data_IF_852731969607
#
_entry.id   IF_852731969607
#
_cell.length_a   1.000
_cell.length_b   1.000
_cell.length_c   1.000
_cell.angle_alpha   90.00
_cell.angle_beta   90.00
_cell.angle_gamma   90.00
#
_symmetry.space_group_name_H-M   'P 1'
#
loop_
_entity.id
_entity.type
_entity.pdbx_description
1 polymer ?
#
# COMPACT_ATOMS: atom_id res chain seq x y z
N UNK A 1 -16.77 -11.28 -2.06
CA UNK A 1 -16.77 -11.84 -3.02
C UNK A 1 -14.97 -12.53 -2.99
N UNK A 2 -14.30 -12.68 -4.19
CA UNK A 2 -12.95 -13.06 -4.10
C UNK A 2 -12.14 -12.72 -5.06
N UNK A 3 -10.68 -12.23 -4.58
CA UNK A 3 -9.78 -11.59 -5.27
C UNK A 3 -9.43 -12.78 -6.35
N UNK A 4 -9.41 -12.89 -7.72
CA UNK A 4 -8.49 -14.03 -8.31
C UNK A 4 -7.30 -13.67 -8.82
N UNK A 5 -6.41 -14.83 -8.66
CA UNK A 5 -5.00 -15.07 -8.85
C UNK A 5 -5.27 -16.36 -9.82
N UNK A 6 -3.98 -15.93 -10.65
CA UNK A 6 -3.76 -16.76 -11.96
C UNK A 6 -2.60 -17.67 -11.08
N UNK A 7 -1.94 -19.01 -11.01
CA UNK A 7 -0.69 -19.54 -10.82
C UNK A 7 -0.18 -20.28 -11.77
N UNK A 8 0.52 -19.55 -12.69
CA UNK A 8 1.04 -20.57 -14.26
C UNK A 8 2.35 -20.77 -13.96
N UNK A 9 2.41 -22.42 -14.78
CA UNK A 9 4.17 -23.02 -15.10
C UNK A 9 4.33 -21.57 -15.55
N UNK A 10 5.88 -21.73 -15.25
CA UNK A 10 6.63 -20.88 -16.45
C UNK A 10 8.28 -21.29 -16.15
N UNK A 11 9.18 -21.01 -17.03
CA UNK A 11 10.17 -21.42 -16.93
C UNK A 11 10.82 -20.03 -16.55
N UNK A 12 11.88 -20.15 -14.82
CA UNK A 12 12.01 -18.52 -14.55
C UNK A 12 13.82 -19.07 -14.87
N UNK A 13 14.61 -18.18 -15.92
CA UNK A 13 15.84 -18.37 -16.13
C UNK A 13 16.71 -17.54 -15.19
N UNK A 14 16.50 -16.64 -14.37
CA UNK A 14 17.03 -15.94 -13.54
C UNK A 14 16.59 -15.97 -12.10
N UNK A 15 17.85 -16.13 -11.43
CA UNK A 15 17.43 -16.09 -9.94
C UNK A 15 18.43 -17.35 -9.45
N UNK A 16 18.32 -17.19 -7.47
CA UNK A 16 19.29 -18.27 -7.41
C UNK A 16 18.98 -19.90 -7.60
N UNK A 17 17.64 -19.90 -7.96
CA UNK A 17 17.47 -21.33 -8.58
C UNK A 17 16.56 -21.68 -9.89
N UNK A 18 16.90 -21.21 -10.93
CA UNK A 18 16.21 -21.59 -12.10
C UNK A 18 15.51 -22.76 -12.25
N UNK A 19 14.11 -22.90 -13.02
CA UNK A 19 13.30 -23.76 -13.73
C UNK A 19 12.03 -23.40 -13.85
N UNK A 20 11.20 -24.43 -13.62
CA UNK A 20 10.26 -24.35 -13.74
C UNK A 20 9.36 -24.08 -12.13
N UNK A 21 8.35 -22.83 -12.52
CA UNK A 21 7.44 -22.54 -11.02
C UNK A 21 6.51 -22.37 -11.49
N UNK A 22 5.50 -22.17 -10.46
CA UNK A 22 4.53 -21.48 -10.65
C UNK A 22 4.64 -20.20 -10.59
N UNK A 23 4.36 -19.08 -11.10
CA UNK A 23 4.29 -17.57 -11.27
C UNK A 23 3.07 -16.75 -11.30
N UNK A 24 2.31 -16.76 -9.61
CA UNK A 24 1.78 -16.11 -9.37
C UNK A 24 1.15 -14.56 -9.91
N UNK A 25 0.04 -14.34 -10.91
CA UNK A 25 -0.56 -12.89 -10.64
C UNK A 25 -1.60 -12.62 -10.81
N UNK A 26 -2.47 -11.35 -10.29
CA UNK A 26 -3.91 -11.26 -10.34
C UNK A 26 -4.59 -11.52 -11.49
N UNK A 27 -5.76 -12.20 -11.76
CA UNK A 27 -6.39 -12.11 -12.69
C UNK A 27 -7.29 -10.65 -12.89
N UNK A 28 -7.00 -9.79 -13.32
CA UNK A 28 -7.86 -8.34 -13.38
C UNK A 28 -8.95 -8.55 -14.49
N UNK A 29 -9.96 -8.05 -13.80
CA UNK A 29 -11.18 -7.73 -14.62
C UNK A 29 -11.00 -6.61 -15.78
N UNK A 30 -12.10 -6.63 -16.32
CA UNK A 30 -12.05 -5.17 -17.24
C UNK A 30 -11.97 -4.22 -16.31
N UNK A 31 -11.06 -2.97 -17.15
CA UNK A 31 -11.05 -1.61 -16.31
C UNK A 31 -12.29 -1.36 -16.17
N UNK A 32 -12.94 -0.86 -14.97
CA UNK A 32 -13.84 0.04 -14.51
C UNK A 32 -14.17 1.62 -15.64
N UNK A 33 -14.75 1.91 -16.02
CA UNK A 33 -14.59 3.55 -16.98
C UNK A 33 -15.24 4.57 -15.30
N UNK A 34 -14.25 5.61 -15.62
CA UNK A 34 -14.15 6.69 -15.20
C UNK A 34 -15.93 7.03 -14.66
N UNK A 35 -16.65 7.34 -15.39
CA UNK A 35 -17.85 7.10 -16.30
C UNK A 35 -18.63 6.24 -15.05
N UNK A 36 -18.31 5.02 -15.06
CA UNK A 36 -19.21 4.24 -14.09
C UNK A 36 -18.72 4.38 -12.63
N UNK A 37 -17.91 4.55 -12.45
CA UNK A 37 -17.65 5.11 -10.73
C UNK A 37 -18.53 6.23 -10.53
N UNK A 38 -18.38 7.10 -11.59
CA UNK A 38 -19.51 8.71 -10.68
C UNK A 38 -21.01 8.20 -10.70
N UNK A 39 -21.57 6.85 -12.07
CA UNK A 39 -22.67 6.47 -12.00
C UNK A 39 -22.79 6.39 -10.56
N UNK A 40 -21.89 4.68 -10.19
CA UNK A 40 -22.15 4.51 -8.70
C UNK A 40 -22.01 5.11 -7.39
N UNK A 41 -21.07 6.04 -7.63
CA UNK A 41 -20.94 7.21 -6.69
C UNK A 41 -22.79 8.17 -6.33
N UNK A 42 -23.27 8.51 -7.62
CA UNK A 42 -24.19 9.28 -7.93
C UNK A 42 -25.88 8.32 -6.79
N UNK A 43 -25.63 7.22 -7.16
CA UNK A 43 -26.88 6.60 -6.86
C UNK A 43 -26.31 6.40 -5.06
N UNK A 44 -25.65 5.77 -4.89
CA UNK A 44 -25.04 6.19 -3.45
C UNK A 44 -25.32 6.98 -2.39
N UNK A 45 -24.91 8.45 -3.14
CA UNK A 45 -25.13 10.00 -2.51
C UNK A 45 -26.15 10.48 -2.88
N UNK A 46 -26.84 10.38 -3.81
CA UNK A 46 -27.84 10.89 -3.76
C UNK A 46 -27.36 12.34 -4.71
N UNK A 47 -26.29 12.79 -5.20
CA UNK A 47 -25.67 13.55 -5.92
C UNK A 47 -25.73 13.32 -7.05
N UNK A 48 -25.98 14.29 -7.81
CA UNK A 48 -25.85 14.26 -9.60
C UNK A 48 -23.96 13.83 -10.19
N UNK A 49 -24.01 12.49 -10.90
CA UNK A 49 -22.55 12.23 -11.42
C UNK A 49 -21.86 13.08 -12.14
N UNK A 50 -22.63 14.14 -12.36
CA UNK A 50 -21.73 15.52 -12.94
C UNK A 50 -21.53 16.53 -11.76
N UNK A 51 -22.02 16.88 -11.00
CA UNK A 51 -21.45 17.69 -9.46
C UNK A 51 -20.41 16.97 -9.04
N UNK A 52 -20.53 15.47 -9.16
CA UNK A 52 -19.38 14.51 -8.55
C UNK A 52 -18.23 14.75 -9.12
N UNK A 53 -18.18 14.82 -11.01
CA UNK A 53 -17.09 14.61 -11.36
C UNK A 53 -17.08 15.94 -11.43
N UNK A 54 -17.56 16.84 -11.17
CA UNK A 54 -16.95 18.63 -11.18
C UNK A 54 -16.03 18.63 -9.74
N UNK A 55 -16.64 18.21 -8.74
CA UNK A 55 -16.19 18.06 -7.83
C UNK A 55 -14.17 17.25 -7.68
N UNK A 56 -14.45 15.95 -8.29
CA UNK A 56 -13.15 15.48 -8.10
C UNK A 56 -12.25 15.94 -9.05
N UNK A 57 -12.93 16.89 -10.38
CA UNK A 57 -12.18 17.23 -11.19
C UNK A 57 -11.19 18.39 -10.30
N UNK A 58 -11.71 19.23 -9.94
CA UNK A 58 -11.03 20.01 -9.24
C UNK A 58 -9.89 19.95 -7.92
N UNK A 59 -10.71 18.86 -7.49
CA UNK A 59 -9.75 17.84 -5.99
C UNK A 59 -8.12 17.69 -6.85
N UNK A 60 -8.94 16.97 -7.92
CA UNK A 60 -7.27 16.41 -8.74
C UNK A 60 -6.25 17.52 -9.20
N UNK A 61 -6.86 18.47 -9.51
CA UNK A 61 -6.19 19.39 -9.94
C UNK A 61 -5.55 20.06 -8.97
N UNK A 62 -6.09 20.27 -7.41
CA UNK A 62 -5.39 20.48 -6.73
C UNK A 62 -4.16 19.69 -5.55
N UNK A 63 -4.98 18.12 -5.74
CA UNK A 63 -3.86 17.42 -5.70
C UNK A 63 -2.46 17.27 -6.81
N UNK A 64 -2.92 16.82 -7.67
CA UNK A 64 -1.79 16.89 -8.53
C UNK A 64 -0.44 18.20 -8.63
N UNK A 65 -0.99 19.21 -8.37
CA UNK A 65 0.00 20.65 -7.98
C UNK A 65 0.81 20.26 -7.11
N UNK A 66 0.06 20.10 -5.58
CA UNK A 66 0.77 19.58 -4.18
C UNK A 66 1.70 18.76 -4.12
N UNK A 67 1.11 17.58 -5.16
CA UNK A 67 2.19 16.54 -5.48
C UNK A 67 3.30 16.70 -6.04
N UNK A 68 3.48 17.56 -7.06
CA UNK A 68 4.53 17.51 -8.07
C UNK A 68 5.67 18.53 -7.09
N UNK A 69 5.21 19.92 -6.07
CA UNK A 69 5.44 20.61 -5.05
C UNK A 69 5.99 19.87 -4.26
N UNK A 70 6.09 18.47 -3.97
CA UNK A 70 7.02 17.51 -3.15
C UNK A 70 5.96 16.99 -1.90
N UNK A 71 4.54 17.67 -1.44
CA UNK A 71 3.98 17.55 -0.25
C UNK A 71 3.13 16.18 -0.77
N UNK A 72 3.24 15.54 0.99
CA UNK A 72 2.37 14.04 0.92
C UNK A 72 0.74 14.61 1.11
N UNK A 73 0.01 14.08 0.25
CA UNK A 73 -1.10 14.52 0.18
C UNK A 73 -2.27 12.89 0.87
N UNK A 74 -3.43 13.89 1.57
CA UNK A 74 -3.99 12.58 2.22
C UNK A 74 -5.14 12.71 1.55
N UNK A 75 -5.55 11.19 1.08
CA UNK A 75 -6.81 11.14 0.06
C UNK A 75 -7.26 10.54 1.18
N UNK A 76 -8.87 11.47 1.58
CA UNK A 76 -9.79 10.83 2.22
C UNK A 76 -10.27 9.18 1.91
N UNK A 77 -10.80 8.14 2.78
CA UNK A 77 -11.06 7.27 2.84
C UNK A 77 -10.05 5.88 2.16
N UNK A 78 -9.23 6.52 1.23
CA UNK A 78 -8.32 5.63 0.56
C UNK A 78 -6.45 5.35 0.82
N UNK A 79 -6.31 6.76 1.58
CA UNK A 79 -4.59 6.43 1.93
C UNK A 79 -3.98 7.78 1.90
N UNK A 80 -2.66 7.58 1.25
CA UNK A 80 -1.73 9.11 1.61
C UNK A 80 -1.05 8.95 0.04
N UNK A 81 -0.88 9.68 -0.68
CA UNK A 81 -0.15 10.06 -1.95
C UNK A 81 1.07 10.85 -1.75
N UNK A 82 2.22 10.22 -2.19
CA UNK A 82 3.40 11.26 -2.03
C UNK A 82 4.49 10.79 -2.88
N UNK A 83 5.26 11.99 -3.24
CA UNK A 83 6.39 11.50 -4.23
C UNK A 83 7.82 11.10 -3.81
N UNK A 84 8.25 9.92 -4.88
CA UNK A 84 8.92 9.28 -4.81
C UNK A 84 10.38 9.68 -5.61
N UNK A 85 11.33 9.65 -5.12
CA UNK A 85 12.72 9.11 -6.21
C UNK A 85 13.53 7.63 -6.07
N UNK A 86 13.40 7.37 -7.08
CA UNK A 86 14.88 6.26 -7.34
C UNK A 86 16.56 6.99 -7.82
N UNK A 87 17.41 6.45 -7.38
CA UNK A 87 18.76 6.85 -7.51
C UNK A 87 19.99 6.18 -7.16
N UNK A 88 21.32 6.01 -7.49
CA UNK A 88 22.24 5.86 -7.45
C UNK A 88 22.31 6.46 -6.21
N UNK A 89 23.35 5.44 -4.80
CA UNK A 89 23.92 6.35 -4.44
C UNK A 89 25.58 6.71 -4.68
N UNK A 90 25.82 7.71 -4.23
CA UNK A 90 27.76 7.83 -4.48
C UNK A 90 27.84 8.31 -2.79
N UNK A 91 29.43 8.36 -3.19
CA UNK A 91 30.12 8.44 -1.76
C UNK A 91 30.69 10.31 -1.36
N UNK A 92 30.74 10.64 -3.16
CA UNK A 92 31.51 11.61 -2.98
C UNK A 92 30.30 12.82 -2.79
N UNK A 93 30.55 14.02 -2.30
CA UNK A 93 29.29 15.08 -2.25
C UNK A 93 29.09 15.72 -4.13
N UNK A 94 30.62 15.68 -4.37
CA UNK A 94 31.20 16.72 -5.40
C UNK A 94 30.29 15.65 -6.68
N UNK A 95 29.62 14.22 -6.30
CA UNK A 95 29.41 13.50 -7.43
C UNK A 95 27.72 13.58 -7.30
N UNK A 96 27.29 14.50 -6.67
CA UNK A 96 25.58 14.47 -6.77
C UNK A 96 25.12 15.46 -7.42
N UNK A 97 24.74 14.59 -8.33
CA UNK A 97 23.98 15.41 -9.66
C UNK A 97 22.93 14.97 -9.56
N UNK A 98 21.80 16.01 -10.50
CA UNK A 98 20.37 15.24 -10.85
C UNK A 98 20.26 14.45 -12.01
N UNK A 99 21.37 13.56 -12.60
CA UNK A 99 20.90 12.82 -13.46
C UNK A 99 21.31 11.60 -12.52
N UNK A 100 21.47 11.30 -11.01
CA UNK A 100 21.37 10.55 -10.38
C UNK A 100 19.81 9.75 -10.05
N UNK A 101 19.19 10.23 -10.40
CA UNK A 101 17.66 10.64 -10.13
C UNK A 101 17.21 9.54 -11.43
N UNK A 102 17.17 8.09 -11.21
CA UNK A 102 16.92 7.49 -12.52
C UNK A 102 15.02 7.22 -12.71
N UNK A 103 14.62 7.44 -11.25
CA UNK A 103 13.28 7.31 -12.26
C UNK A 103 12.40 8.29 -10.84
N UNK A 104 11.45 8.87 -11.49
CA UNK A 104 10.44 9.57 -10.21
C UNK A 104 9.13 9.30 -10.70
N UNK A 105 8.23 8.36 -9.24
CA UNK A 105 6.81 8.06 -8.96
C UNK A 105 6.69 8.74 -8.07
N UNK A 106 5.26 8.53 -7.98
CA UNK A 106 4.10 8.68 -7.12
C UNK A 106 4.08 7.39 -6.46
N UNK A 107 3.94 7.22 -5.12
CA UNK A 107 4.02 6.46 -4.03
C UNK A 107 2.56 6.75 -3.33
N UNK A 108 1.56 5.99 -3.57
CA UNK A 108 0.37 5.67 -2.54
C UNK A 108 0.48 4.77 -1.55
N UNK A 109 0.45 5.52 -0.56
CA UNK A 109 0.15 4.25 0.62
C UNK A 109 -1.17 4.07 1.01
N UNK A 110 -1.92 2.80 1.11
CA UNK A 110 -3.43 2.96 1.49
C UNK A 110 -3.58 3.09 3.36
N UNK A 111 -4.69 3.49 3.89
CA UNK A 111 -4.89 3.77 4.85
C UNK A 111 -5.20 2.37 5.52
N UNK A 112 -5.64 2.03 6.75
CA UNK A 112 -6.08 0.64 7.37
C UNK A 112 -7.15 0.21 7.03
N UNK A 113 -8.01 0.80 6.71
CA UNK A 113 -9.17 0.46 6.49
C UNK A 113 -9.40 -0.16 5.40
N UNK A 114 -8.55 -0.12 4.38
CA UNK A 114 -8.29 -0.86 2.99
C UNK A 114 -7.40 -1.76 3.32
N UNK A 115 -6.30 -1.52 3.80
CA UNK A 115 -5.56 -2.54 4.19
C UNK A 115 -6.43 -3.44 4.92
N UNK A 116 -7.25 -3.48 5.58
CA UNK A 116 -7.84 -4.88 6.70
C UNK A 116 -8.96 -5.43 5.61
N UNK A 117 -10.03 -4.31 5.18
CA UNK A 117 -10.93 -5.04 3.89
C UNK A 117 -9.94 -5.91 2.40
N UNK A 118 -8.36 -5.14 2.13
CA UNK A 118 -7.80 -6.33 1.81
C UNK A 118 -7.61 -7.67 2.33
N UNK A 119 -7.21 -7.71 3.47
CA UNK A 119 -6.47 -8.66 4.33
C UNK A 119 -7.86 -9.80 4.40
N UNK A 120 -9.03 -8.85 4.53
CA UNK A 120 -10.73 -10.09 4.96
C UNK A 120 -11.33 -10.71 3.52
N UNK A 121 -10.49 -9.85 2.87
CA UNK A 121 -11.10 -10.26 0.96
C UNK A 121 -10.39 -11.97 0.97
N UNK A 122 -10.93 -12.27 0.62
CA UNK A 122 -11.13 -13.99 0.16
C UNK A 122 -10.23 -13.96 -0.89
N UNK A 123 -9.03 -15.45 -1.43
CA UNK A 123 -8.58 -15.22 -2.65
C UNK A 123 -9.05 -16.36 -3.07
N UNK A 124 -8.92 -16.50 -4.69
CA UNK A 124 -9.13 -18.39 -5.69
C UNK A 124 -7.63 -17.89 -6.55
N UNK A 125 -7.42 -18.96 -6.24
CA UNK A 125 -5.87 -19.41 -6.92
C UNK A 125 -6.23 -20.20 -8.02
N UNK A 126 -6.43 -20.10 -9.29
CA UNK A 126 -6.75 -20.85 -10.91
C UNK A 126 -4.93 -21.03 -11.42
N UNK A 127 -4.18 -22.89 -10.80
CA UNK A 127 -3.27 -23.05 -10.95
C UNK A 127 -3.62 -23.81 -12.70
N UNK A 128 -2.49 -23.28 -13.31
CA UNK A 128 -2.48 -23.17 -14.59
C UNK A 128 -0.88 -23.97 -15.20
N UNK A 129 -1.41 -24.84 -15.86
CA UNK A 129 0.15 -25.57 -16.58
C UNK A 129 0.66 -24.48 -18.09
N UNK A 130 1.73 -24.67 -18.97
CA UNK A 130 2.34 -24.36 -19.71
C UNK A 130 1.10 -23.71 -20.45
N UNK A 131 0.50 -24.73 -21.02
CA UNK A 131 -0.81 -24.37 -22.03
C UNK A 131 -1.69 -23.40 -21.79
N UNK A 132 -1.99 -22.98 -20.81
CA UNK A 132 -3.06 -22.22 -20.17
C UNK A 132 -4.18 -23.32 -19.41
N UNK A 133 -3.96 -24.89 -19.36
CA UNK A 133 -4.99 -25.71 -18.91
C UNK A 133 -4.87 -25.56 -17.85
N UNK A 134 -6.42 -25.23 -17.26
CA UNK A 134 -6.23 -25.41 -15.29
C UNK A 134 -6.12 -26.84 -14.78
N UNK A 135 -5.33 -26.97 -13.77
CA UNK A 135 -4.73 -28.31 -13.35
C UNK A 135 -5.36 -28.24 -11.58
N UNK A 136 -5.56 -27.10 -11.17
CA UNK A 136 -5.87 -27.25 -9.67
C UNK A 136 -6.77 -25.39 -9.34
N UNK A 137 -7.81 -25.41 -8.94
CA UNK A 137 -8.17 -24.33 -7.80
C UNK A 137 -8.11 -24.76 -6.36
N UNK A 138 -7.57 -22.91 -5.80
CA UNK A 138 -6.97 -23.43 -4.28
C UNK A 138 -8.22 -22.10 -3.79
N UNK A 139 -8.95 -22.01 -2.75
CA UNK A 139 -9.38 -21.08 -2.00
C UNK A 139 -8.62 -20.86 -0.61
N UNK A 140 -9.26 -19.60 -0.18
CA UNK A 140 -8.47 -19.15 1.29
C UNK A 140 -9.25 -19.86 2.35
N UNK A 141 -10.18 -21.15 2.34
CA UNK A 141 -10.21 -22.24 2.85
C UNK A 141 -9.17 -23.09 3.27
N UNK A 142 -8.04 -23.17 2.23
CA UNK A 142 -7.09 -24.14 1.72
C UNK A 142 -6.18 -24.18 2.59
N UNK A 143 -5.51 -24.59 3.81
CA UNK A 143 -4.75 -24.47 4.74
C UNK A 143 -3.23 -23.74 4.09
N UNK A 144 -3.11 -22.74 4.18
CA UNK A 144 -2.00 -22.26 3.86
C UNK A 144 -2.52 -20.47 4.73
N UNK A 145 -1.79 -20.04 5.55
CA UNK A 145 -1.82 -18.75 5.80
C UNK A 145 -0.99 -17.57 5.13
N UNK A 146 -2.44 -16.71 4.72
CA UNK A 146 -1.32 -15.53 3.52
C UNK A 146 -0.87 -14.80 4.63
N UNK A 147 0.41 -14.80 5.18
CA UNK A 147 1.50 -13.61 6.25
C UNK A 147 1.21 -12.09 4.78
N UNK A 148 0.61 -11.13 5.63
CA UNK A 148 0.49 -9.62 4.96
C UNK A 148 2.02 -9.02 5.38
N UNK A 149 2.89 -9.60 4.72
CA UNK A 149 4.20 -8.83 4.35
C UNK A 149 4.52 -6.78 4.16
N UNK A 150 4.23 -6.80 5.32
CA UNK A 150 4.23 -5.07 5.54
C UNK A 150 5.35 -4.60 5.03
N UNK A 151 5.88 -5.35 4.46
CA UNK A 151 7.36 -4.55 4.24
C UNK A 151 8.12 -4.35 2.73
N UNK A 152 7.36 -3.70 1.78
CA UNK A 152 7.25 -3.34 0.14
C UNK A 152 8.96 -2.31 0.35
N UNK A 153 9.48 -2.80 1.15
CA UNK A 153 10.95 -2.14 0.82
C UNK A 153 12.34 -2.61 1.69
N UNK A 154 13.20 -3.62 1.28
CA UNK A 154 14.12 -3.37 1.65
C UNK A 154 14.88 -5.34 0.51
N UNK A 155 15.43 -5.00 -0.61
CA UNK A 155 16.32 -6.03 -1.06
C UNK A 155 17.59 -5.38 -0.10
N UNK A 156 18.22 -6.33 0.75
CA UNK A 156 19.12 -6.39 0.77
C UNK A 156 19.55 -7.63 1.81
N UNK A 157 20.25 -8.74 0.59
CA UNK A 157 20.53 -9.93 1.72
C UNK A 157 21.30 -10.05 3.01
N UNK A 158 21.36 -10.39 3.56
CA UNK A 158 22.07 -11.28 4.39
C UNK A 158 21.81 -12.50 5.39
N UNK A 159 22.42 -13.40 4.74
CA UNK A 159 22.45 -15.08 5.33
C UNK A 159 22.82 -15.31 6.85
N UNK A 160 22.48 -15.97 7.96
CA UNK A 160 22.74 -16.19 9.05
C UNK A 160 21.87 -17.06 10.28
N UNK A 161 22.00 -18.42 9.22
CA UNK A 161 21.56 -19.47 10.54
C UNK A 161 22.78 -18.98 12.23
N UNK A 162 22.21 -18.96 13.39
CA UNK A 162 22.21 -20.74 14.48
C UNK A 162 21.26 -20.46 15.04
N UNK A 163 21.13 -21.84 15.85
CA UNK A 163 20.30 -22.43 16.28
C UNK A 163 20.54 -22.19 18.03
N UNK A 164 19.65 -22.75 18.75
CA UNK A 164 19.28 -23.15 19.91
C UNK A 164 19.33 -22.39 21.56
N UNK A 165 19.06 -22.69 22.47
CA UNK A 165 18.56 -22.29 23.81
C UNK A 165 17.59 -22.34 24.59
N UNK A 166 17.45 -23.37 25.14
CA UNK A 166 16.29 -23.33 25.81
C UNK A 166 16.12 -22.90 27.15
N UNK A 167 15.52 -22.40 28.16
CA UNK A 167 15.22 -22.40 29.45
C UNK A 167 14.74 -21.27 29.71
N UNK A 168 13.76 -21.79 30.80
CA UNK A 168 12.86 -21.53 31.88
C UNK A 168 12.95 -20.46 32.89
N UNK A 169 11.83 -20.58 33.07
CA UNK A 169 11.47 -19.85 34.72
C UNK A 169 10.91 -18.42 35.14
N UNK A 170 9.69 -18.01 35.40
CA UNK A 170 9.08 -17.50 36.61
C UNK A 170 9.42 -16.40 37.04
N UNK A 171 8.27 -15.86 37.82
CA UNK A 171 8.54 -14.71 38.31
C UNK A 171 7.53 -13.57 38.33
N UNK A 172 6.28 -13.42 38.74
CA UNK A 172 5.33 -12.59 39.21
C UNK A 172 6.11 -10.85 39.79
N UNK A 173 5.45 -9.80 39.31
CA UNK A 173 4.83 -9.13 40.34
C UNK A 173 4.60 -7.78 39.46
N UNK A 174 3.17 -7.43 39.82
CA UNK A 174 2.35 -6.43 39.55
C UNK A 174 3.47 -4.77 40.12
N UNK A 175 3.52 -3.80 39.46
CA UNK A 175 3.32 -2.59 39.90
C UNK A 175 2.13 -1.92 38.88
N UNK A 176 1.01 -1.02 39.75
CA UNK A 176 0.54 -0.23 39.48
C UNK A 176 1.05 1.36 38.97
N UNK A 177 0.80 2.35 38.27
CA UNK A 177 1.26 3.61 37.64
C UNK A 177 0.82 4.60 36.88
N UNK A 178 -0.33 5.34 37.78
CA UNK A 178 -1.17 6.37 37.02
C UNK A 178 0.22 6.84 36.48
N UNK A 179 -0.22 7.86 35.70
CA UNK A 179 0.95 8.34 34.96
C UNK A 179 -0.15 9.34 34.04
N UNK A 180 -0.60 10.79 34.73
CA UNK A 180 -1.13 11.82 33.74
C UNK A 180 -0.42 12.04 32.87
N UNK A 181 -1.02 12.53 31.49
CA UNK A 181 -0.65 13.18 30.38
C UNK A 181 -1.11 14.60 30.60
N UNK A 182 -0.54 15.56 30.50
CA UNK A 182 -0.73 17.22 30.17
C UNK A 182 -1.21 17.06 28.81
N UNK A 183 -2.88 17.72 28.45
CA UNK A 183 -3.16 18.00 27.20
C UNK A 183 -2.98 19.47 27.26
N UNK A 184 -2.24 19.45 25.20
CA UNK A 184 -1.86 20.98 25.35
C UNK A 184 -2.83 21.65 25.14
N UNK A 185 -2.78 23.14 26.33
CA UNK A 185 -3.48 24.19 25.91
C UNK A 185 -3.32 24.82 24.82
N UNK A 186 -5.10 25.27 24.30
CA UNK A 186 -5.24 26.25 22.57
C UNK A 186 -4.93 27.14 22.85
N UNK A 187 -4.13 28.02 22.15
CA UNK A 187 -4.01 29.50 22.11
C UNK A 187 -4.65 30.16 21.69
N UNK A 188 -5.28 31.10 22.51
CA UNK A 188 -6.67 32.02 22.26
C UNK A 188 -5.87 33.12 21.06
N UNK A 189 -7.05 32.93 20.12
CA UNK A 189 -7.09 34.10 18.96
C UNK A 189 -7.20 35.20 19.87
N UNK A 190 -6.57 36.37 19.70
CA UNK A 190 -6.04 37.49 19.32
C UNK A 190 -6.60 38.51 17.72
N UNK A 191 -7.68 38.17 17.89
CA UNK A 191 -8.20 39.54 17.01
C UNK A 191 -8.10 41.00 17.75
N UNK A 192 -7.55 41.96 17.07
CA UNK A 192 -7.51 42.88 17.09
C UNK A 192 -9.08 43.96 16.06
N UNK A 193 -9.25 44.33 16.83
CA UNK A 193 -10.64 45.08 16.44
C UNK A 193 -10.28 46.78 16.24
N UNK A 194 -10.22 46.77 14.77
CA UNK A 194 -9.74 47.84 14.02
C UNK A 194 -10.80 48.97 13.90
N UNK A 195 -11.10 49.86 14.67
CA UNK A 195 -11.54 50.98 14.66
C UNK A 195 -11.23 51.91 13.88
N UNK A 196 -12.55 52.48 12.96
CA UNK A 196 -12.66 54.38 12.23
C UNK A 196 -11.93 54.16 10.98
#
# INVERSE_FOLDING_TARGET
MAIKVIAQLREVKIGKNPGKKFVMRPDLYVPITEKKVFQEAATHSGISAGVIKAAWDAAGEVIRTWATEGHSIPLPGLGTMRFGVRSKAVEKLEDVKANLISVRRIIFTPNVDVKDELKNTSIQITCLDEEGNVLKRVTSGDSGDIEDNENGSNDSGNNGSTENGSGGDSGTEVHSGSGIIPTPSDPEDDYPEGGN
#
